data_IF_889223586103
#
_entry.id   IF_889223586103
#
_cell.length_a   1.000
_cell.length_b   1.000
_cell.length_c   1.000
_cell.angle_alpha   90.00
_cell.angle_beta   90.00
_cell.angle_gamma   90.00
#
_symmetry.space_group_name_H-M   'P 1'
#
loop_
_entity.id
_entity.type
_entity.pdbx_description
1 polymer ?
#
# COMPACT_ATOMS: atom_id res chain seq x y z
N UNK A 1 18.06 65.59 -20.07
CA UNK A 1 17.49 65.66 -18.73
C UNK A 1 17.23 64.42 -19.27
N UNK A 2 18.16 62.91 -19.04
CA UNK A 2 17.47 61.59 -19.31
C UNK A 2 17.32 60.68 -18.37
N UNK A 3 15.92 60.59 -18.02
CA UNK A 3 15.39 59.79 -16.86
C UNK A 3 15.25 58.82 -17.49
N UNK A 4 16.07 58.40 -16.15
CA UNK A 4 16.43 56.45 -16.13
C UNK A 4 15.14 56.11 -15.43
N UNK A 5 14.55 55.11 -16.45
CA UNK A 5 13.56 54.25 -16.24
C UNK A 5 14.00 53.42 -15.20
N UNK A 6 13.45 53.30 -14.01
CA UNK A 6 13.75 52.09 -13.30
C UNK A 6 12.59 50.96 -13.42
N UNK A 7 13.16 49.90 -13.99
CA UNK A 7 12.97 48.59 -13.53
C UNK A 7 12.46 48.16 -12.49
N UNK A 8 11.06 48.05 -11.99
CA UNK A 8 10.59 46.94 -10.85
C UNK A 8 11.35 46.13 -10.73
N UNK A 9 12.43 46.07 -9.38
CA UNK A 9 12.50 44.92 -8.64
C UNK A 9 11.68 43.81 -8.96
N UNK A 10 11.99 42.68 -9.12
CA UNK A 10 11.38 41.41 -8.86
C UNK A 10 10.96 41.25 -7.28
N UNK A 11 9.81 41.27 -6.79
CA UNK A 11 9.03 40.94 -5.32
C UNK A 11 10.30 39.96 -4.93
N UNK A 12 10.32 39.99 -3.52
CA UNK A 12 11.63 38.76 -2.74
C UNK A 12 10.80 37.83 -2.69
N UNK A 13 11.71 36.57 -2.90
CA UNK A 13 10.67 35.46 -2.35
C UNK A 13 10.63 35.46 -1.08
N UNK A 14 9.54 34.62 -1.27
CA UNK A 14 8.43 34.52 0.41
C UNK A 14 9.94 33.53 1.33
N UNK A 15 10.11 33.74 2.45
CA UNK A 15 11.53 33.36 3.25
C UNK A 15 10.55 31.56 3.87
N UNK A 16 9.51 31.55 3.69
CA UNK A 16 8.65 30.00 3.64
C UNK A 16 7.63 29.49 2.91
N UNK A 17 7.31 28.49 2.52
CA UNK A 17 6.12 28.28 1.75
C UNK A 17 4.99 28.59 2.42
N UNK A 18 5.18 28.51 4.01
CA UNK A 18 3.85 29.50 4.43
C UNK A 18 3.52 30.76 4.39
N UNK A 19 4.62 31.73 4.09
CA UNK A 19 4.11 33.17 3.38
C UNK A 19 4.10 33.36 2.35
N UNK A 20 4.02 32.14 1.94
CA UNK A 20 3.86 32.99 -0.19
C UNK A 20 2.38 32.59 -0.36
N UNK A 21 2.19 34.28 -0.68
CA UNK A 21 0.74 35.01 -1.50
C UNK A 21 -0.29 34.05 -1.96
N UNK A 22 0.14 33.42 -2.81
CA UNK A 22 -0.40 32.49 -3.74
C UNK A 22 -1.04 31.45 -2.84
N UNK A 23 -0.50 30.82 -2.00
CA UNK A 23 -0.48 30.02 -0.73
C UNK A 23 -1.66 30.06 0.31
N UNK A 24 -1.33 31.43 0.66
CA UNK A 24 -2.27 31.93 2.05
C UNK A 24 -3.61 32.33 1.44
N UNK A 25 -3.82 33.00 0.02
CA UNK A 25 -4.99 32.97 -0.54
C UNK A 25 -6.19 31.84 -0.56
N UNK A 26 -5.38 30.67 -0.31
CA UNK A 26 -6.51 29.22 -0.34
C UNK A 26 -6.64 28.87 0.97
N UNK A 27 -6.11 29.42 1.75
CA UNK A 27 -6.76 29.30 3.43
C UNK A 27 -7.90 29.45 3.74
N UNK A 28 -8.50 30.57 3.47
CA UNK A 28 -10.64 30.71 3.11
C UNK A 28 -11.06 29.74 2.83
N UNK A 29 -10.53 28.52 1.98
CA UNK A 29 -11.64 27.27 1.66
C UNK A 29 -11.03 26.55 1.91
N UNK A 30 -10.43 25.85 2.81
CA UNK A 30 -10.16 24.91 3.02
C UNK A 30 -10.02 25.21 4.91
N UNK A 31 -10.86 24.00 5.68
CA UNK A 31 -11.05 23.99 6.81
C UNK A 31 -9.70 23.04 7.25
N UNK A 32 -9.76 21.62 6.74
CA UNK A 32 -8.49 21.07 6.76
C UNK A 32 -7.52 21.69 7.08
N UNK A 33 -6.95 22.42 5.65
CA UNK A 33 -5.84 23.17 5.61
C UNK A 33 -4.99 24.10 6.63
N UNK A 34 -5.74 24.57 7.19
CA UNK A 34 -6.03 25.95 8.26
C UNK A 34 -5.68 24.93 9.52
N UNK A 35 -6.01 23.91 9.76
CA UNK A 35 -6.29 22.78 10.68
C UNK A 35 -4.29 22.37 10.25
N UNK A 36 -4.15 22.18 9.29
CA UNK A 36 -2.52 21.62 9.12
C UNK A 36 -1.81 22.69 9.53
N UNK A 37 -1.94 23.74 9.39
CA UNK A 37 -1.25 25.03 9.83
C UNK A 37 -0.81 24.96 11.68
N UNK A 38 -2.41 25.52 11.49
CA UNK A 38 -2.43 25.05 13.47
C UNK A 38 -1.44 24.14 14.15
N UNK A 39 -1.55 23.03 13.20
CA UNK A 39 -1.48 21.64 13.80
C UNK A 39 0.41 21.74 13.60
N UNK A 40 1.22 22.01 12.51
CA UNK A 40 2.51 22.94 12.29
C UNK A 40 3.14 23.71 13.49
N UNK A 41 1.85 24.70 13.57
CA UNK A 41 3.05 25.38 14.55
C UNK A 41 2.65 24.73 16.02
N UNK A 42 1.79 24.40 16.57
CA UNK A 42 1.62 23.49 17.72
C UNK A 42 2.46 22.86 17.76
N UNK A 43 3.27 21.79 17.10
CA UNK A 43 3.85 20.51 17.05
C UNK A 43 5.15 20.91 16.66
N UNK A 44 5.47 22.77 16.37
CA UNK A 44 6.99 23.31 15.92
C UNK A 44 7.68 22.39 14.56
N UNK A 45 6.78 22.36 13.62
CA UNK A 45 7.50 21.45 12.39
C UNK A 45 7.74 23.38 11.48
N UNK A 46 9.10 22.93 11.11
CA UNK A 46 9.70 23.84 10.17
C UNK A 46 9.45 23.64 8.95
N UNK A 47 8.64 24.45 8.09
CA UNK A 47 8.18 24.53 6.70
C UNK A 47 9.12 25.38 5.76
N UNK A 48 10.12 25.03 5.18
CA UNK A 48 11.13 25.29 4.59
C UNK A 48 10.87 24.71 2.66
N UNK A 49 11.98 25.79 1.98
CA UNK A 49 12.25 25.71 0.66
C UNK A 49 13.48 24.19 1.11
N UNK A 50 13.35 23.47 -0.44
CA UNK A 50 14.58 22.33 -0.67
C UNK A 50 14.82 23.16 -1.97
N UNK A 51 16.15 22.76 -2.31
CA UNK A 51 16.44 22.91 -3.90
C UNK A 51 15.77 22.63 -4.82
N UNK A 52 15.05 23.37 -5.87
CA UNK A 52 14.62 22.91 -6.84
C UNK A 52 14.90 21.87 -7.50
N UNK A 53 13.65 20.97 -7.61
CA UNK A 53 13.59 19.90 -8.30
C UNK A 53 14.65 18.56 -7.86
N UNK A 54 14.23 19.13 -5.75
CA UNK A 54 14.68 18.23 -4.76
C UNK A 54 13.50 17.46 -4.78
N UNK A 55 12.67 17.56 -5.12
CA UNK A 55 11.18 17.15 -4.26
C UNK A 55 11.01 17.58 -3.15
N UNK A 56 9.33 17.43 -2.42
CA UNK A 56 8.87 17.66 -1.16
C UNK A 56 8.76 16.35 -0.64
N UNK A 57 9.20 16.39 0.94
CA UNK A 57 9.20 15.71 1.87
C UNK A 57 8.84 15.84 3.40
N UNK A 58 8.18 15.11 3.81
CA UNK A 58 8.29 14.82 5.59
C UNK A 58 9.60 14.49 6.23
N UNK A 59 10.48 15.08 7.08
CA UNK A 59 11.32 14.67 7.46
C UNK A 59 11.11 14.99 9.27
N UNK A 60 10.34 13.44 9.30
CA UNK A 60 10.12 12.98 11.30
C UNK A 60 11.75 13.28 11.92
N UNK A 61 12.62 13.10 11.59
CA UNK A 61 14.00 13.26 12.34
C UNK A 61 14.23 14.66 12.63
N UNK A 62 13.80 15.50 11.82
CA UNK A 62 14.29 17.01 11.73
C UNK A 62 13.05 17.89 12.33
N UNK A 63 11.87 17.45 12.60
CA UNK A 63 10.74 18.10 12.29
C UNK A 63 10.16 18.98 11.65
N UNK A 64 10.66 18.74 10.15
CA UNK A 64 10.54 19.79 9.25
C UNK A 64 9.58 19.39 7.87
N UNK A 65 8.96 20.20 7.05
CA UNK A 65 8.37 19.56 5.86
C UNK A 65 8.88 20.76 5.04
N UNK A 66 9.61 19.99 3.61
CA UNK A 66 10.52 20.53 2.56
C UNK A 66 9.75 20.40 1.44
N UNK A 67 9.35 21.66 0.93
CA UNK A 67 8.93 21.58 -0.45
C UNK A 67 9.73 22.15 -1.70
N UNK A 68 9.62 21.73 -2.84
CA UNK A 68 10.70 22.06 -3.82
C UNK A 68 10.04 23.64 -4.13
N UNK A 69 11.09 24.46 -4.38
CA UNK A 69 11.51 25.83 -4.25
C UNK A 69 11.19 25.77 -5.80
N UNK A 70 10.65 25.23 -6.77
CA UNK A 70 9.63 25.13 -7.82
C UNK A 70 8.29 25.70 -7.54
N UNK A 71 7.94 25.19 -6.79
CA UNK A 71 6.64 25.96 -6.63
C UNK A 71 6.37 27.02 -5.68
N UNK A 72 7.37 28.15 -5.57
CA UNK A 72 7.10 29.50 -5.51
C UNK A 72 6.30 30.69 -6.14
N UNK A 73 5.17 30.89 -5.64
CA UNK A 73 4.36 31.59 -6.64
C UNK A 73 3.13 30.34 -7.14
N UNK A 74 2.88 29.15 -6.76
CA UNK A 74 2.05 28.11 -7.23
C UNK A 74 1.57 27.31 -6.12
N UNK A 75 0.39 28.62 -5.55
CA UNK A 75 -0.54 27.95 -4.42
C UNK A 75 -0.85 26.39 -4.56
N UNK A 76 -1.56 26.43 -5.24
CA UNK A 76 -2.23 25.32 -5.59
C UNK A 76 -1.05 23.87 -4.87
N UNK A 77 0.09 23.91 -6.06
CA UNK A 77 1.13 23.23 -5.85
C UNK A 77 1.51 23.15 -4.38
N UNK A 78 1.97 23.97 -3.78
CA UNK A 78 1.65 24.49 -1.96
C UNK A 78 0.85 23.93 -1.39
N UNK A 79 0.15 23.99 -1.55
CA UNK A 79 -1.26 23.35 -0.43
C UNK A 79 -1.24 21.84 -0.97
N UNK A 80 -0.72 21.34 -2.07
CA UNK A 80 -1.31 20.09 -2.39
C UNK A 80 0.03 19.12 -1.47
N UNK A 81 1.46 20.07 -1.36
CA UNK A 81 2.22 19.63 -0.95
C UNK A 81 2.25 19.23 0.56
N UNK A 82 1.98 20.41 1.31
CA UNK A 82 1.49 20.24 2.61
C UNK A 82 0.45 19.59 3.45
N UNK A 83 -0.64 19.73 2.06
CA UNK A 83 -1.60 18.54 3.07
C UNK A 83 -1.52 17.13 2.32
N UNK A 84 -0.60 16.70 1.96
CA UNK A 84 0.44 15.59 1.37
C UNK A 84 0.97 14.82 3.05
N UNK A 85 1.87 16.30 2.63
CA UNK A 85 3.18 15.91 4.18
C UNK A 85 2.80 15.78 5.33
N UNK A 86 1.76 16.74 5.88
CA UNK A 86 0.53 16.29 7.10
C UNK A 86 -0.38 15.35 6.97
N UNK A 87 -0.45 15.06 6.35
CA UNK A 87 -0.89 13.36 6.31
C UNK A 87 -0.10 12.26 6.32
N UNK A 88 1.12 12.35 6.38
CA UNK A 88 2.21 11.59 6.81
C UNK A 88 2.95 12.11 8.58
N UNK A 89 2.77 13.24 8.71
CA UNK A 89 2.82 13.88 9.96
C UNK A 89 1.83 12.92 10.72
N UNK A 90 0.76 13.24 10.71
CA UNK A 90 -0.36 12.56 11.46
C UNK A 90 -0.63 10.99 11.02
N UNK A 91 -0.02 10.46 10.58
CA UNK A 91 0.23 9.09 10.57
C UNK A 91 0.80 8.04 11.80
N UNK A 92 0.42 7.84 12.74
CA UNK A 92 1.00 7.29 13.58
C UNK A 92 0.91 6.01 14.16
N UNK A 93 0.39 4.85 13.25
CA UNK A 93 0.55 4.05 13.19
C UNK A 93 2.12 2.94 13.50
N UNK A 94 2.18 2.45 14.23
CA UNK A 94 3.60 1.72 14.74
C UNK A 94 4.05 0.72 13.55
N UNK A 95 5.18 1.17 12.72
CA UNK A 95 5.58 0.15 11.84
C UNK A 95 5.98 -1.02 12.35
N UNK A 96 5.49 -2.22 11.61
CA UNK A 96 5.43 -3.52 11.99
C UNK A 96 6.79 -3.76 11.07
N UNK A 97 7.75 -4.35 11.32
CA UNK A 97 9.06 -5.39 10.88
C UNK A 97 9.25 -5.93 11.03
N UNK A 98 7.98 -7.11 11.05
CA UNK A 98 8.53 -8.30 11.14
C UNK A 98 8.47 -9.27 10.19
N UNK A 99 8.16 -8.43 8.98
CA UNK A 99 8.41 -9.23 7.96
C UNK A 99 8.22 -7.96 6.39
N UNK A 100 8.87 -8.38 5.48
CA UNK A 100 9.00 -7.53 4.18
C UNK A 100 7.30 -7.27 4.26
N UNK A 101 6.57 -8.07 3.88
CA UNK A 101 4.62 -7.86 3.88
C UNK A 101 4.81 -6.67 4.73
N UNK A 102 4.57 -6.87 6.29
CA UNK A 102 4.53 -5.85 7.21
C UNK A 102 4.95 -4.90 6.72
N UNK A 103 5.88 -4.41 6.55
CA UNK A 103 6.55 -3.17 6.25
C UNK A 103 5.93 -2.75 5.45
N UNK A 104 5.95 -3.31 4.07
CA UNK A 104 5.17 -2.51 2.92
C UNK A 104 3.92 -2.09 2.98
N UNK A 105 3.23 -3.07 3.93
CA UNK A 105 1.63 -2.52 3.78
C UNK A 105 1.63 -1.02 4.99
N UNK A 106 2.39 -1.45 6.14
CA UNK A 106 2.72 0.16 6.69
C UNK A 106 3.15 0.96 5.59
N UNK A 107 4.09 1.20 5.13
CA UNK A 107 4.35 2.15 4.11
C UNK A 107 3.25 2.69 3.04
N UNK A 108 2.59 1.71 2.29
CA UNK A 108 1.78 2.19 1.65
C UNK A 108 0.43 2.25 2.61
N UNK A 109 0.19 2.37 3.31
CA UNK A 109 -0.92 2.65 4.36
C UNK A 109 -0.26 4.14 5.02
N UNK A 110 0.58 4.64 4.75
CA UNK A 110 1.04 5.77 5.14
C UNK A 110 0.93 7.08 4.13
N UNK A 111 1.21 6.26 2.40
CA UNK A 111 0.91 6.94 1.71
C UNK A 111 -0.67 7.13 1.40
N UNK A 112 -1.81 6.07 1.68
CA UNK A 112 -2.65 6.36 1.79
C UNK A 112 -3.33 7.56 2.75
N UNK A 113 -2.73 7.67 3.61
CA UNK A 113 -3.14 8.70 4.73
C UNK A 113 -2.71 10.11 4.33
N UNK A 114 -1.43 10.39 3.51
CA UNK A 114 -0.78 11.27 3.01
C UNK A 114 -1.75 11.88 1.55
N UNK A 115 -2.13 10.76 0.92
CA UNK A 115 -2.90 11.40 -0.25
C UNK A 115 -4.32 11.34 -0.19
N UNK A 116 -5.14 10.59 1.15
CA UNK A 116 -6.09 10.86 1.63
C UNK A 116 -6.12 12.55 2.24
N UNK A 117 -5.23 12.99 2.81
CA UNK A 117 -5.27 14.19 3.52
C UNK A 117 -5.27 15.30 2.38
N UNK A 118 -4.46 15.17 1.53
CA UNK A 118 -4.36 15.58 0.49
C UNK A 118 -5.89 16.16 -0.40
N UNK A 119 -6.44 15.07 -0.86
CA UNK A 119 -8.01 15.03 -1.33
C UNK A 119 -8.66 15.56 -0.55
N UNK A 120 -8.81 15.47 0.16
CA UNK A 120 -9.75 16.00 1.13
C UNK A 120 -9.39 17.62 1.48
N UNK A 121 -8.23 17.86 1.86
CA UNK A 121 -8.13 19.53 1.09
C UNK A 121 -8.26 20.02 -0.39
N UNK A 122 -8.43 19.55 -1.08
CA UNK A 122 -8.73 19.95 -2.37
C UNK A 122 -10.22 19.68 -2.63
N UNK A 123 -10.97 18.94 -1.89
CA UNK A 123 -12.31 18.81 -2.27
C UNK A 123 -13.48 20.05 -1.23
N UNK A 124 -12.62 20.56 -0.05
CA UNK A 124 -13.10 21.58 0.01
C UNK A 124 -12.71 23.14 -0.49
N UNK A 125 -11.23 22.73 -1.26
CA UNK A 125 -11.13 24.21 -1.86
C UNK A 125 -12.26 24.54 -2.86
N UNK A 126 -12.64 22.92 -3.77
CA UNK A 126 -13.26 23.26 -5.00
C UNK A 126 -14.96 23.12 -4.00
N UNK A 127 -15.38 22.55 -3.41
CA UNK A 127 -16.56 23.25 -2.72
C UNK A 127 -16.49 24.42 -2.38
N UNK A 128 -15.96 25.23 -1.70
CA UNK A 128 -15.80 26.85 -1.73
C UNK A 128 -15.41 27.34 -3.15
N UNK A 129 -15.94 27.08 -4.24
CA UNK A 129 -15.47 27.31 -5.26
C UNK A 129 -13.99 28.13 -5.71
N UNK A 130 -13.00 27.40 -4.96
CA UNK A 130 -11.48 27.73 -5.69
C UNK A 130 -10.88 26.95 -6.39
N UNK A 131 -9.78 27.03 -6.99
CA UNK A 131 -8.79 26.20 -7.89
C UNK A 131 -8.77 24.94 -7.24
N UNK A 132 -8.90 23.90 -8.49
CA UNK A 132 -8.51 22.70 -7.89
C UNK A 132 -6.97 22.25 -7.88
N UNK A 133 -6.76 21.85 -6.47
CA UNK A 133 -5.40 22.01 -6.47
C UNK A 133 -4.30 20.73 -6.68
N UNK A 134 -4.76 19.66 -7.37
CA UNK A 134 -4.88 18.38 -7.89
C UNK A 134 -4.50 17.21 -6.71
N UNK A 135 -4.41 16.06 -6.86
CA UNK A 135 -4.31 15.07 -5.77
C UNK A 135 -2.27 14.39 -6.26
N UNK A 136 -1.53 14.10 -5.36
CA UNK A 136 -0.10 13.94 -6.01
C UNK A 136 -0.21 12.32 -6.15
N UNK A 137 0.40 11.88 -7.01
CA UNK A 137 0.48 10.75 -7.42
C UNK A 137 -0.22 10.55 -8.93
N UNK A 138 0.25 9.51 -9.42
CA UNK A 138 -0.61 8.83 -10.88
C UNK A 138 -2.01 8.49 -11.08
N UNK A 139 -2.10 8.11 -9.91
CA UNK A 139 -3.72 7.31 -9.45
C UNK A 139 -4.96 8.67 -9.24
N UNK A 140 -4.46 9.51 -9.41
CA UNK A 140 -5.67 11.15 -9.21
C UNK A 140 -6.76 10.40 -9.09
N UNK A 141 -7.44 10.26 -10.83
CA UNK A 141 -9.00 9.48 -10.46
C UNK A 141 -9.28 8.53 -9.43
N UNK A 142 -8.69 7.81 -8.74
CA UNK A 142 -9.14 6.72 -7.60
C UNK A 142 -8.43 7.25 -6.72
N UNK A 143 -8.10 8.18 -6.78
CA UNK A 143 -7.96 8.91 -4.86
C UNK A 143 -8.83 9.83 -5.03
N UNK A 144 -9.70 10.30 -5.74
CA UNK A 144 -10.76 11.09 -5.69
C UNK A 144 -11.33 10.62 -5.12
N UNK A 145 -11.99 9.13 -6.26
CA UNK A 145 -13.52 8.51 -6.29
C UNK A 145 -13.36 7.87 -4.46
N UNK A 146 -11.95 7.20 -4.12
CA UNK A 146 -12.20 6.88 -2.86
C UNK A 146 -12.25 7.89 -2.07
N UNK A 147 -11.70 8.99 -1.80
CA UNK A 147 -11.78 10.26 -1.00
C UNK A 147 -13.15 10.72 -0.83
N UNK A 148 -14.06 11.16 -2.19
CA UNK A 148 -15.34 11.10 -2.04
C UNK A 148 -16.45 9.57 -1.47
N UNK A 149 -15.82 8.82 -1.29
CA UNK A 149 -16.81 7.59 -1.03
C UNK A 149 -16.21 8.00 0.43
N UNK A 150 -15.21 8.52 0.39
CA UNK A 150 -14.87 8.42 2.35
C UNK A 150 -16.01 10.05 3.16
N UNK A 151 -16.05 11.03 2.35
CA UNK A 151 -16.02 12.10 2.54
C UNK A 151 -17.89 12.12 2.57
N UNK A 152 -18.40 11.08 2.00
CA UNK A 152 -19.93 10.85 1.81
C UNK A 152 -20.07 10.02 2.54
N UNK A 153 -19.13 9.57 3.69
CA UNK A 153 -19.84 8.38 4.36
C UNK A 153 -20.09 6.91 4.21
N UNK A 154 -19.08 6.46 2.95
CA UNK A 154 -19.70 5.37 2.17
C UNK A 154 -18.87 4.23 2.96
N UNK A 155 -17.26 4.77 3.30
CA UNK A 155 -16.44 4.09 3.87
C UNK A 155 -15.59 4.67 4.86
N UNK A 156 -15.20 4.10 5.91
CA UNK A 156 -14.55 4.48 7.16
C UNK A 156 -12.71 5.21 6.55
N UNK A 157 -12.26 6.19 7.37
CA UNK A 157 -10.96 6.90 6.92
C UNK A 157 -10.37 5.37 6.30
N UNK A 158 -10.00 4.66 7.45
CA UNK A 158 -9.12 3.30 7.74
C UNK A 158 -9.50 2.27 6.29
N UNK A 159 -10.57 2.25 6.34
CA UNK A 159 -11.03 1.53 4.13
C UNK A 159 -9.92 2.66 3.60
N UNK A 160 -10.46 4.06 3.25
CA UNK A 160 -9.99 5.12 2.72
C UNK A 160 -8.25 4.63 2.70
N UNK A 161 -7.75 4.87 3.48
CA UNK A 161 -6.62 4.94 3.39
C UNK A 161 -5.42 3.25 3.08
N UNK A 162 -6.53 2.55 3.11
CA UNK A 162 -6.21 1.44 2.18
C UNK A 162 -6.32 1.06 1.15
N UNK A 163 -7.83 1.30 0.66
CA UNK A 163 -7.83 1.32 -0.74
C UNK A 163 -7.12 2.27 -1.45
N UNK A 164 -6.27 3.92 -0.95
CA UNK A 164 -5.84 4.36 -1.84
C UNK A 164 -4.11 4.10 -1.76
N UNK A 165 -3.63 3.47 -0.67
CA UNK A 165 -2.26 2.92 -0.41
C UNK A 165 -2.17 1.72 -1.27
N UNK A 166 -3.21 1.07 -1.88
CA UNK A 166 -3.02 -0.32 -2.74
C UNK A 166 -3.09 0.47 -4.06
N UNK A 167 -3.91 1.34 -4.62
CA UNK A 167 -3.44 2.24 -5.68
C UNK A 167 -2.14 2.92 -5.75
N UNK A 168 -2.33 3.31 -4.79
CA UNK A 168 -0.80 3.85 -4.95
C UNK A 168 0.79 2.69 -4.96
N UNK A 169 0.41 1.25 -4.26
CA UNK A 169 1.55 0.43 -4.10
C UNK A 169 1.70 0.51 -5.52
N UNK A 170 0.68 -0.04 -6.46
CA UNK A 170 0.70 -0.20 -8.09
C UNK A 170 1.79 1.32 -8.95
N UNK A 171 2.26 1.95 -8.21
CA UNK A 171 2.30 3.33 -9.18
C UNK A 171 3.80 2.90 -9.70
N UNK A 172 4.64 3.84 -10.21
CA UNK A 172 5.99 4.25 -10.09
C UNK A 172 6.82 4.90 -9.88
N UNK A 173 7.24 4.99 -8.20
CA UNK A 173 8.17 5.98 -8.22
C UNK A 173 9.02 6.85 -8.44
N UNK A 174 9.34 8.22 -8.56
CA UNK A 174 9.33 9.10 -9.29
C UNK A 174 10.99 8.74 -8.52
N UNK A 175 11.44 8.21 -7.85
CA UNK A 175 12.87 8.31 -7.42
C UNK A 175 13.75 6.71 -7.93
N UNK A 176 12.89 6.02 -8.60
CA UNK A 176 13.59 4.51 -8.84
C UNK A 176 13.26 4.41 -10.64
N UNK A 177 14.27 3.53 -11.10
CA UNK A 177 14.12 4.12 -12.48
C UNK A 177 13.29 2.66 -12.35
N UNK A 178 12.92 1.67 -11.89
CA UNK A 178 12.36 0.69 -11.92
C UNK A 178 11.41 0.12 -11.01
N UNK A 179 10.54 -0.84 -11.55
CA UNK A 179 9.44 -1.45 -10.52
C UNK A 179 8.80 -0.41 -9.76
N UNK A 180 7.38 -0.55 -8.64
CA UNK A 180 6.16 -0.05 -8.25
C UNK A 180 6.72 0.06 -7.09
N UNK A 181 5.93 1.21 -6.35
CA UNK A 181 6.04 1.49 -4.72
C UNK A 181 5.80 0.19 -3.82
N UNK A 182 5.64 -0.82 -4.08
CA UNK A 182 6.05 -2.46 -3.62
C UNK A 182 7.06 -2.78 -3.63
N UNK A 183 7.62 -2.53 -4.84
CA UNK A 183 9.30 -2.72 -5.17
C UNK A 183 10.27 -2.28 -4.45
N UNK A 184 9.71 -0.95 -4.43
CA UNK A 184 10.54 0.53 -3.69
C UNK A 184 10.54 -0.03 -2.05
N UNK A 185 9.76 0.02 -1.80
CA UNK A 185 9.58 -0.41 -0.63
C UNK A 185 10.43 -1.73 0.14
N UNK A 186 9.69 -3.02 -0.35
CA UNK A 186 10.36 -3.95 -0.29
C UNK A 186 11.57 -4.05 -0.40
N UNK A 187 12.26 -3.27 -1.47
CA UNK A 187 14.07 -3.53 -1.90
C UNK A 187 14.68 -2.43 -0.40
N UNK A 188 14.05 -1.58 -0.06
CA UNK A 188 14.27 -0.77 1.07
C UNK A 188 14.50 -1.89 2.04
N UNK A 189 13.50 -2.59 2.31
CA UNK A 189 13.38 -3.73 4.05
C UNK A 189 14.49 -4.26 3.12
N UNK A 190 14.51 -5.08 2.44
CA UNK A 190 15.45 -6.10 2.36
C UNK A 190 16.89 -5.55 2.22
N UNK A 191 17.57 -3.86 1.99
CA UNK A 191 18.89 -4.02 1.63
C UNK A 191 19.32 -3.13 2.60
N UNK A 192 18.21 -2.36 3.16
CA UNK A 192 18.62 -1.28 4.15
C UNK A 192 18.18 -1.80 5.98
N UNK A 193 16.78 -1.79 5.91
CA UNK A 193 16.14 -2.46 6.98
C UNK A 193 16.73 -3.38 7.74
N UNK A 194 17.04 -4.48 6.90
CA UNK A 194 17.20 -5.85 7.66
C UNK A 194 18.27 -5.82 8.24
N UNK A 195 19.44 -5.41 7.74
CA UNK A 195 21.11 -5.01 7.84
C UNK A 195 20.77 -4.03 9.15
N UNK A 196 20.42 -3.15 9.24
CA UNK A 196 20.16 -2.19 10.81
C UNK A 196 19.92 -2.88 11.94
N UNK A 197 18.54 -3.95 11.45
CA UNK A 197 17.56 -4.48 12.51
C UNK A 197 18.52 -5.65 13.17
N UNK A 198 19.88 -6.24 12.09
CA UNK A 198 20.38 -6.84 12.66
C UNK A 198 21.64 -6.80 13.65
N UNK A 199 22.35 -5.00 13.03
CA UNK A 199 23.22 -4.50 13.67
C UNK A 199 23.06 -4.20 14.97
N UNK A 200 21.61 -3.56 15.39
CA UNK A 200 20.91 -2.89 16.57
C UNK A 200 20.46 -4.20 17.43
N UNK A 201 20.82 -5.29 17.28
CA UNK A 201 19.80 -6.61 17.68
C UNK A 201 18.40 -6.14 17.79
N UNK A 202 17.75 -5.46 17.58
CA UNK A 202 16.88 -5.06 17.05
C UNK A 202 15.85 -6.37 16.13
N UNK A 203 16.30 -6.65 15.14
CA UNK A 203 15.86 -8.14 14.75
C UNK A 203 15.02 -8.57 15.73
N UNK A 204 13.81 -9.27 15.60
CA UNK A 204 13.46 -10.34 16.56
C UNK A 204 14.53 -11.30 16.36
N UNK A 205 14.91 -11.78 17.35
CA UNK A 205 15.73 -13.27 17.52
C UNK A 205 15.14 -13.93 16.12
N UNK A 206 15.66 -14.44 14.97
CA UNK A 206 14.92 -15.04 13.60
C UNK A 206 13.66 -15.75 13.84
N UNK A 207 12.43 -14.91 14.10
CA UNK A 207 11.36 -15.08 14.25
C UNK A 207 11.44 -16.83 13.51
N UNK A 208 11.34 -17.72 14.01
CA UNK A 208 11.73 -19.66 13.80
C UNK A 208 10.95 -19.13 12.48
N UNK A 209 11.80 -19.06 11.51
CA UNK A 209 11.58 -18.70 9.86
C UNK A 209 9.89 -18.20 9.79
N UNK A 210 9.79 -16.88 9.89
CA UNK A 210 8.69 -16.84 9.98
C UNK A 210 7.62 -17.70 9.80
N UNK A 211 7.11 -18.50 10.07
CA UNK A 211 6.26 -19.80 9.36
C UNK A 211 5.58 -18.94 8.19
N UNK A 212 6.48 -19.43 7.46
CA UNK A 212 5.57 -19.17 5.58
C UNK A 212 3.92 -20.02 5.85
N UNK A 213 3.09 -18.61 6.17
CA UNK A 213 1.92 -19.53 6.29
C UNK A 213 1.53 -21.09 6.22
N UNK A 214 1.83 -21.71 7.23
CA UNK A 214 1.81 -23.26 7.23
C UNK A 214 1.08 -23.83 6.35
N UNK A 215 2.03 -24.09 5.05
CA UNK A 215 1.41 -24.50 3.28
C UNK A 215 2.67 -25.94 2.89
N UNK A 216 2.03 -27.14 3.22
CA UNK A 216 2.87 -28.27 2.69
C UNK A 216 3.33 -27.70 1.66
N UNK A 217 4.52 -27.90 1.17
CA UNK A 217 5.18 -27.81 -0.27
C UNK A 217 4.29 -28.46 -1.14
N UNK A 218 3.54 -29.16 -0.76
CA UNK A 218 2.86 -29.33 -2.48
C UNK A 218 1.32 -29.28 -2.65
N UNK A 219 1.18 -27.98 -1.40
CA UNK A 219 0.01 -26.88 -1.34
C UNK A 219 0.14 -25.40 -1.47
N UNK A 220 1.32 -25.38 -2.10
CA UNK A 220 1.83 -23.99 -2.13
C UNK A 220 1.52 -23.86 -3.69
N UNK A 221 2.03 -24.21 -4.63
CA UNK A 221 1.49 -23.83 -6.02
C UNK A 221 0.16 -23.31 -5.88
N UNK A 222 -0.86 -24.23 -4.82
CA UNK A 222 -2.43 -23.55 -5.46
C UNK A 222 -2.54 -22.78 -4.44
N UNK A 223 -1.99 -22.48 -3.20
CA UNK A 223 -2.01 -21.58 -2.30
C UNK A 223 -1.69 -19.81 -3.15
N UNK A 224 -0.44 -20.56 -3.70
CA UNK A 224 0.02 -18.78 -4.45
C UNK A 224 -0.72 -18.68 -5.44
N UNK A 225 -1.35 -19.40 -6.27
CA UNK A 225 -2.40 -19.84 -7.48
C UNK A 225 -3.30 -18.68 -6.71
N UNK A 226 -4.29 -19.08 -5.98
CA UNK A 226 -5.59 -18.59 -5.63
C UNK A 226 -5.02 -17.51 -4.57
N UNK A 227 -4.08 -17.21 -4.05
CA UNK A 227 -3.58 -15.76 -3.60
C UNK A 227 -3.55 -14.39 -4.64
N UNK A 228 -2.94 -14.95 -5.93
CA UNK A 228 -3.10 -14.00 -6.74
C UNK A 228 -4.11 -13.89 -7.85
N UNK A 229 -5.42 -14.74 -7.79
CA UNK A 229 -6.64 -14.34 -8.01
C UNK A 229 -7.75 -13.73 -7.74
N UNK A 230 -7.40 -13.90 -6.16
CA UNK A 230 -8.86 -13.59 -4.85
C UNK A 230 -8.44 -12.35 -4.19
N UNK A 231 -9.35 -11.84 -3.53
CA UNK A 231 -9.26 -10.65 -3.50
C UNK A 231 -7.85 -10.43 -2.05
N UNK A 232 -7.84 -9.54 -1.81
CA UNK A 232 -6.16 -9.51 -0.90
C UNK A 232 -6.47 -9.57 0.47
N UNK A 233 -8.13 -9.45 0.52
CA UNK A 233 -9.02 -9.62 2.13
C UNK A 233 -9.11 -11.13 2.39
N UNK A 234 -8.75 -11.61 1.33
CA UNK A 234 -9.34 -13.02 1.90
C UNK A 234 -7.92 -13.87 2.68
N UNK A 235 -8.39 -14.29 4.07
CA UNK A 235 -7.74 -14.39 5.34
C UNK A 235 -6.64 -15.79 4.66
N UNK A 236 -5.49 -15.87 5.42
CA UNK A 236 -4.94 -17.13 5.25
C UNK A 236 -5.19 -18.53 5.48
N UNK A 237 -6.25 -18.88 6.33
CA UNK A 237 -6.56 -19.88 6.83
C UNK A 237 -7.69 -20.70 5.15
N UNK A 238 -8.23 -19.54 4.76
CA UNK A 238 -9.57 -19.89 3.73
C UNK A 238 -8.47 -20.03 2.94
N UNK A 239 -7.30 -19.50 2.10
CA UNK A 239 -6.78 -19.81 1.17
C UNK A 239 -6.04 -21.06 1.08
N UNK A 240 -5.14 -21.62 2.47
CA UNK A 240 -4.76 -22.90 2.75
C UNK A 240 -6.24 -24.29 2.53
N UNK A 241 -7.36 -24.00 3.49
CA UNK A 241 -8.32 -25.13 3.60
C UNK A 241 -8.32 -24.67 1.49
N UNK A 242 -8.87 -23.99 1.08
CA UNK A 242 -9.40 -24.01 -0.60
C UNK A 242 -8.41 -24.52 -1.37
N UNK A 243 -7.05 -24.32 -1.08
CA UNK A 243 -5.66 -25.14 -1.94
C UNK A 243 -5.61 -26.47 -1.69
N UNK A 244 -5.17 -27.12 -0.13
CA UNK A 244 -5.60 -28.85 -0.08
C UNK A 244 -6.90 -28.99 -1.01
N UNK A 245 -8.25 -28.55 -0.30
CA UNK A 245 -9.58 -29.14 -1.28
C UNK A 245 -9.70 -29.02 -2.53
N UNK A 246 -8.80 -28.48 -3.14
CA UNK A 246 -8.48 -28.44 -4.57
C UNK A 246 -7.69 -29.65 -4.83
N UNK A 247 -6.53 -29.83 -4.29
CA UNK A 247 -5.44 -30.68 -4.24
C UNK A 247 -6.29 -32.50 -3.90
N UNK A 248 -7.26 -32.42 -2.87
CA UNK A 248 -7.97 -33.45 -3.01
C UNK A 248 -8.92 -34.17 -3.86
N UNK A 249 -9.33 -33.07 -4.87
CA UNK A 249 -9.62 -33.36 -6.03
C UNK A 249 -9.14 -33.76 -7.30
N UNK A 250 -7.97 -33.59 -7.13
CA UNK A 250 -6.61 -33.80 -8.02
C UNK A 250 -6.61 -32.36 -8.91
N UNK A 251 -7.20 -31.53 -8.54
CA UNK A 251 -6.55 -29.94 -9.19
C UNK A 251 -5.79 -29.15 -9.01
N UNK A 252 -4.98 -28.77 -9.58
CA UNK A 252 -3.36 -27.86 -9.46
C UNK A 252 -3.69 -26.65 -10.74
N UNK A 253 -3.07 -25.64 -10.57
CA UNK A 253 -3.08 -24.31 -10.81
C UNK A 253 -2.79 -24.44 -12.54
N UNK A 254 -2.46 -25.78 -13.26
CA UNK A 254 -2.11 -25.40 -14.38
C UNK A 254 -3.73 -26.01 -15.09
N UNK A 255 -4.44 -26.86 -14.29
CA UNK A 255 -5.66 -28.06 -14.95
C UNK A 255 -6.94 -27.18 -14.05
N UNK A 256 -7.22 -26.05 -13.54
CA UNK A 256 -7.57 -25.65 -12.41
C UNK A 256 -8.06 -23.70 -13.24
N UNK A 257 -9.51 -23.39 -12.99
CA UNK A 257 -9.68 -21.84 -13.47
C UNK A 257 -10.94 -21.47 -11.71
N UNK A 258 -10.24 -20.37 -11.52
CA UNK A 258 -10.63 -19.66 -10.20
C UNK A 258 -12.15 -18.97 -10.84
N UNK A 259 -13.12 -18.67 -10.37
CA UNK A 259 -14.45 -18.35 -10.43
C UNK A 259 -15.01 -17.93 -9.30
N UNK A 260 -15.20 -16.43 -9.21
CA UNK A 260 -15.66 -15.50 -7.63
C UNK A 260 -17.53 -15.26 -8.69
N UNK A 261 -18.41 -15.47 -7.75
CA UNK A 261 -19.72 -14.29 -7.91
C UNK A 261 -19.93 -13.72 -6.53
N UNK A 262 -19.66 -12.53 -6.14
CA UNK A 262 -19.79 -11.87 -4.81
C UNK A 262 -18.85 -12.88 -3.54
N UNK A 263 -18.98 -13.38 -3.01
CA UNK A 263 -18.54 -13.68 -1.77
C UNK A 263 -18.57 -15.35 -2.04
N UNK A 264 -18.55 -16.03 -2.81
CA UNK A 264 -18.67 -17.26 -3.37
C UNK A 264 -17.27 -17.44 -4.32
N UNK A 265 -16.52 -18.44 -4.12
CA UNK A 265 -15.44 -18.69 -5.02
C UNK A 265 -15.29 -19.68 -5.17
N UNK A 266 -15.09 -20.61 -6.41
CA UNK A 266 -15.14 -21.93 -7.23
C UNK A 266 -13.95 -21.90 -7.49
N UNK A 267 -13.01 -23.26 -7.36
CA UNK A 267 -11.92 -23.74 -8.39
C UNK A 267 -12.77 -24.66 -8.99
N UNK A 268 -12.61 -24.64 -10.40
CA UNK A 268 -13.09 -25.79 -10.87
C UNK A 268 -12.40 -25.94 -12.25
N UNK A 269 -12.15 -27.63 -12.37
CA UNK A 269 -11.29 -28.00 -13.32
C UNK A 269 -11.61 -27.93 -14.74
N UNK A 270 -10.53 -27.33 -15.94
CA UNK A 270 -10.58 -27.16 -16.98
C UNK A 270 -10.54 -28.46 -17.44
N UNK A 271 -10.17 -29.34 -17.16
CA UNK A 271 -10.12 -30.63 -17.86
C UNK A 271 -11.30 -31.62 -17.84
N UNK A 272 -12.07 -31.73 -16.63
CA UNK A 272 -12.60 -32.74 -16.42
C UNK A 272 -14.12 -31.76 -16.20
N UNK A 273 -15.29 -32.15 -16.91
CA UNK A 273 -16.29 -31.30 -16.33
C UNK A 273 -17.09 -31.89 -14.82
N UNK A 274 -17.36 -30.93 -14.28
CA UNK A 274 -18.32 -31.26 -12.87
C UNK A 274 -17.02 -31.32 -11.82
N UNK A 275 -15.76 -31.63 -11.81
CA UNK A 275 -15.16 -31.53 -10.74
C UNK A 275 -14.89 -29.97 -10.36
N UNK A 276 -15.08 -29.68 -8.87
CA UNK A 276 -15.01 -28.17 -8.45
C UNK A 276 -15.02 -28.13 -7.07
N UNK A 277 -14.48 -27.19 -6.06
CA UNK A 277 -14.39 -26.48 -4.85
C UNK A 277 -15.12 -25.77 -4.60
N UNK A 278 -15.61 -25.53 -3.83
CA UNK A 278 -16.07 -23.90 -3.61
C UNK A 278 -16.34 -23.59 -2.24
N UNK A 279 -16.01 -22.26 -1.53
CA UNK A 279 -15.45 -21.57 -0.57
C UNK A 279 -16.89 -20.62 -0.61
N UNK A 280 -17.19 -20.78 0.72
CA UNK A 280 -17.80 -19.13 0.63
C UNK A 280 -16.47 -18.20 1.96
N UNK A 281 -15.93 -16.83 1.28
CA UNK A 281 -15.08 -15.98 1.69
C UNK A 281 -15.52 -15.43 3.47
N UNK A 282 -16.89 -15.23 3.40
CA UNK A 282 -17.20 -15.25 5.19
C UNK A 282 -17.70 -16.23 5.90
N UNK A 283 -17.68 -17.49 4.98
CA UNK A 283 -17.28 -18.48 6.20
C UNK A 283 -16.76 -18.66 7.08
N UNK A 284 -16.23 -19.33 8.18
CA UNK A 284 -15.12 -19.03 9.10
C UNK A 284 -14.73 -20.87 8.53
N UNK A 285 -13.34 -20.33 7.60
CA UNK A 285 -12.23 -21.46 7.56
C UNK A 285 -11.35 -22.38 8.63
N UNK A 286 -11.53 -23.99 8.20
CA UNK A 286 -10.65 -24.38 9.01
C UNK A 286 -9.53 -23.98 9.82
N UNK A 287 -9.04 -24.07 10.91
CA UNK A 287 -7.84 -23.71 11.66
C UNK A 287 -6.37 -24.36 10.57
N UNK A 288 -5.40 -23.86 10.55
CA UNK A 288 -4.21 -23.88 9.57
C UNK A 288 -3.62 -25.62 10.24
N UNK A 289 -3.84 -25.80 11.26
CA UNK A 289 -3.42 -27.40 12.00
C UNK A 289 -4.28 -28.19 11.57
N UNK A 290 -6.05 -28.09 10.96
CA UNK A 290 -6.55 -29.15 10.25
C UNK A 290 -6.19 -28.96 8.56
N UNK A 291 -5.76 -28.06 8.22
CA UNK A 291 -5.39 -28.35 6.63
C UNK A 291 -4.33 -28.55 6.55
N UNK A 292 -3.59 -28.77 7.41
CA UNK A 292 -1.85 -29.34 7.46
C UNK A 292 -2.04 -30.66 7.83
N UNK A 293 -3.34 -31.23 8.88
CA UNK A 293 -3.41 -32.67 8.95
C UNK A 293 -4.13 -33.25 7.89
N UNK A 294 -4.81 -32.71 7.02
CA UNK A 294 -5.62 -32.81 5.95
C UNK A 294 -4.57 -33.64 4.95
N UNK A 295 -3.92 -32.13 4.45
CA UNK A 295 -2.38 -32.33 3.42
C UNK A 295 -1.85 -33.24 3.42
N UNK A 296 -1.50 -33.46 4.62
CA UNK A 296 -0.50 -35.14 4.99
C UNK A 296 -1.31 -36.23 4.67
N UNK A 297 -2.46 -36.33 5.57
CA UNK A 297 -3.40 -37.67 5.26
C UNK A 297 -3.24 -37.67 3.48
N UNK A 298 -3.63 -36.52 2.22
CA UNK A 298 -3.55 -36.98 0.90
C UNK A 298 -2.52 -37.34 0.83
N UNK A 299 -0.87 -36.88 1.26
CA UNK A 299 0.54 -37.97 1.01
C UNK A 299 0.41 -39.23 1.31
N UNK A 300 0.22 -39.63 2.51
CA UNK A 300 0.06 -40.63 2.64
C UNK A 300 -0.60 -41.66 1.97
N UNK A 301 -2.11 -41.59 1.70
CA UNK A 301 -2.99 -42.27 0.76
C UNK A 301 -2.06 -42.27 -1.02
N UNK A 302 -1.50 -41.27 -1.26
CA UNK A 302 -0.77 -41.29 -2.60
C UNK A 302 0.63 -42.17 -2.13
N UNK A 303 1.11 -42.16 -1.44
CA UNK A 303 2.26 -42.94 -1.42
C UNK A 303 1.57 -44.49 -1.18
N UNK A 304 0.31 -45.25 -0.74
CA UNK A 304 0.13 -46.50 -0.82
C UNK A 304 0.06 -47.14 -1.93
N UNK A 305 -0.61 -46.35 -3.21
CA UNK A 305 -1.22 -46.67 -3.77
C UNK A 305 -0.28 -46.91 -5.73
N UNK A 306 1.15 -46.66 -4.76
CA UNK A 306 2.36 -47.13 -5.55
C UNK A 306 2.67 -48.76 -6.28
N UNK A 307 2.31 -48.98 -7.21
CA UNK A 307 2.39 -50.75 -7.37
C UNK A 307 3.99 -50.93 -7.22
N UNK A 308 4.19 -52.09 -6.33
CA UNK A 308 5.48 -52.69 -6.14
C UNK A 308 6.18 -52.79 -7.17
N UNK A 309 7.75 -52.52 -7.37
CA UNK A 309 8.12 -53.07 -8.25
C UNK A 309 8.86 -54.07 -8.77
N UNK A 310 7.96 -55.08 -9.49
CA UNK A 310 8.35 -56.52 -9.78
C UNK A 310 9.72 -57.11 -9.67
N UNK A 311 10.11 -57.59 -8.94
CA UNK A 311 11.63 -57.87 -8.47
C UNK A 311 11.73 -58.66 -10.27
N UNK A 312 12.71 -58.12 -10.72
CA UNK A 312 13.43 -59.09 -11.81
C UNK A 312 14.39 -60.54 -10.96
N UNK A 313 14.13 -61.70 -11.31
CA UNK A 313 14.40 -62.88 -11.07
C UNK A 313 15.68 -62.95 -12.44
N UNK A 314 16.86 -62.95 -12.15
CA UNK A 314 18.15 -62.94 -13.09
C UNK A 314 18.43 -64.22 -12.91
N UNK A 315 18.15 -65.40 -13.93
CA UNK A 315 19.34 -66.63 -13.78
C UNK A 315 20.42 -66.08 -13.46
#
# INVERSE_FOLDING_TARGET
MTGASTTPAAPALPASPLHDPAFTALLPHSASLRSDLAQIQADGLAVEWGRAGGGTFYDRANARIVLDERSQGDGAAIARSISHEMGHHRFTETPDYSSRQRYVEHQLRNEGAATLANATVRQEIIDSGGPDIRVSGAGQANYIRIASDHLAGNITRDQAIGQIGAVFGSERPSVAAHGTYVDYYGNHYDTALVPWLRATKQLPEPAEPSQAPAVAAADRPMYEHLRSQLPSATGHEQLLDLSVRARELGLAPDNSQVLQQGERVWVASTQTPGIRVMADLQAPAPSVEQSLQRSQAIEQTATQDLPEPRRAMMP
#
